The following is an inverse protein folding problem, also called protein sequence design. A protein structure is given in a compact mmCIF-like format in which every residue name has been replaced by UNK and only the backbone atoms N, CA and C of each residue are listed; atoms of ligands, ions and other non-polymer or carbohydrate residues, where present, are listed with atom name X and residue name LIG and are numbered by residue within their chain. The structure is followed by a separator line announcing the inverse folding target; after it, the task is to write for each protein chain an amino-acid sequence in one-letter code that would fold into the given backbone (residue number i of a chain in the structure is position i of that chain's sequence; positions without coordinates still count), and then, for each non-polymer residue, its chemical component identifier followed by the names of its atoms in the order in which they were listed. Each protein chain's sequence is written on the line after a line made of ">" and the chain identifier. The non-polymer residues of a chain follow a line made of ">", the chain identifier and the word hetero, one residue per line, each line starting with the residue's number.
data_IF_541164136588
#
_entry.id   IF_541164136588
#
_cell.length_a   1.000
_cell.length_b   1.000
_cell.length_c   1.000
_cell.angle_alpha   90.00
_cell.angle_beta   90.00
_cell.angle_gamma   90.00
#
_symmetry.space_group_name_H-M   'P 1'
#
loop_
_entity.id
_entity.type
_entity.pdbx_description
1 polymer ?
#
# COMPACT_ATOMS: atom_id res chain seq x y z
N UNK A 1 9.06 9.14 -9.22
CA UNK A 1 7.99 8.84 -8.30
C UNK A 1 7.56 9.72 -7.54
N UNK A 2 5.84 8.80 -7.12
CA UNK A 2 4.90 9.98 -6.79
C UNK A 2 5.46 9.33 -5.15
N UNK A 3 4.43 8.36 -5.13
CA UNK A 3 4.57 7.09 -4.20
C UNK A 3 4.50 5.82 -4.16
N UNK A 4 4.38 4.94 -3.29
CA UNK A 4 4.55 3.70 -3.19
C UNK A 4 3.60 2.79 -3.81
N UNK A 5 2.98 3.65 -4.46
CA UNK A 5 1.49 2.92 -5.56
C UNK A 5 0.98 3.99 -6.83
N UNK A 6 2.04 4.81 -7.01
CA UNK A 6 1.86 5.90 -7.90
C UNK A 6 2.92 6.27 -8.77
N UNK A 7 3.36 6.14 -9.69
CA UNK A 7 4.12 7.16 -10.52
C UNK A 7 4.13 7.77 -11.54
N UNK A 8 5.09 8.39 -12.43
CA UNK A 8 4.48 9.52 -13.73
C UNK A 8 5.48 9.14 -14.47
N UNK A 9 4.66 8.83 -15.51
CA UNK A 9 5.75 8.72 -17.00
C UNK A 9 6.19 9.98 -17.54
N UNK A 10 6.91 9.55 -18.30
CA UNK A 10 7.69 10.62 -19.38
C UNK A 10 6.68 12.00 -19.93
N UNK A 11 5.80 11.31 -20.45
CA UNK A 11 4.87 12.13 -21.41
C UNK A 11 3.65 13.04 -19.93
N UNK A 12 3.91 12.38 -18.46
CA UNK A 12 2.93 13.22 -17.95
C UNK A 12 1.68 12.75 -17.51
N UNK A 13 1.32 11.49 -17.72
CA UNK A 13 0.62 10.47 -17.38
C UNK A 13 0.79 9.96 -15.68
N UNK A 14 0.06 10.37 -15.11
CA UNK A 14 0.07 9.36 -13.55
C UNK A 14 -0.84 8.53 -13.32
N UNK A 15 0.14 7.56 -13.15
CA UNK A 15 -0.57 6.20 -13.40
C UNK A 15 -0.36 5.37 -11.71
N UNK A 16 -1.51 4.95 -11.18
CA UNK A 16 -1.51 4.35 -10.02
C UNK A 16 -1.79 2.82 -9.85
N UNK A 17 -1.34 2.04 -9.18
CA UNK A 17 -1.49 0.39 -9.30
C UNK A 17 -2.67 0.87 -8.82
N UNK A 18 -3.76 -0.55 -9.76
CA UNK A 18 -4.58 -0.99 -9.25
C UNK A 18 -4.57 -2.25 -8.32
N UNK A 19 -5.69 -1.99 -7.33
CA UNK A 19 -5.79 -3.12 -5.98
C UNK A 19 -4.46 -2.90 -5.50
N UNK A 20 -3.74 -2.09 -5.27
CA UNK A 20 -2.65 -2.38 -4.66
C UNK A 20 -2.74 -0.66 -3.91
N UNK A 21 -2.53 -0.94 -2.27
CA UNK A 21 -2.99 0.42 -1.71
C UNK A 21 -1.52 0.67 -0.69
N UNK A 22 -0.46 1.37 -0.92
CA UNK A 22 0.99 1.62 -0.03
C UNK A 22 0.55 2.30 0.68
N UNK A 23 1.08 2.19 1.88
CA UNK A 23 1.27 3.50 2.68
C UNK A 23 1.75 4.77 1.93
N UNK A 24 1.44 6.00 2.30
CA UNK A 24 1.92 6.94 2.41
C UNK A 24 3.45 7.59 2.90
N UNK A 25 3.97 8.18 2.44
CA UNK A 25 5.75 8.09 2.57
C UNK A 25 5.86 8.54 4.20
N UNK A 26 5.06 9.45 4.48
CA UNK A 26 5.29 9.16 6.26
C UNK A 26 4.87 8.63 7.17
N UNK A 27 4.32 7.52 6.49
CA UNK A 27 4.01 5.90 7.55
C UNK A 27 4.91 4.96 7.36
N UNK A 28 5.46 3.72 8.31
CA UNK A 28 5.99 2.80 8.16
C UNK A 28 5.81 2.09 6.99
N UNK A 29 6.76 1.99 6.06
CA UNK A 29 7.20 0.67 4.89
C UNK A 29 7.02 1.52 3.59
N UNK A 30 6.42 3.14 4.16
CA UNK A 30 5.86 4.17 2.33
C UNK A 30 7.33 4.49 1.99
N UNK A 31 8.30 4.92 2.37
CA UNK A 31 9.50 4.84 1.48
C UNK A 31 9.91 3.90 0.84
N UNK A 32 10.08 2.75 1.15
CA UNK A 32 10.87 1.31 0.93
C UNK A 32 9.75 1.22 -0.07
N UNK A 33 7.95 1.23 -0.05
CA UNK A 33 7.38 0.95 -0.82
C UNK A 33 7.67 1.54 -2.15
N UNK A 34 8.08 3.20 -1.99
CA UNK A 34 8.44 3.53 -3.17
C UNK A 34 9.50 3.45 -3.81
N UNK A 35 10.59 3.11 -3.27
CA UNK A 35 11.93 3.06 -4.05
C UNK A 35 11.56 1.29 -4.56
N UNK A 36 10.77 0.85 -4.00
CA UNK A 36 10.42 -0.68 -4.41
C UNK A 36 10.07 -0.38 -5.98
N UNK A 37 9.20 0.55 -5.68
CA UNK A 37 7.97 0.87 -7.23
C UNK A 37 9.14 1.32 -8.46
N UNK A 38 9.83 2.49 -7.59
CA UNK A 38 11.24 2.87 -8.45
C UNK A 38 12.16 1.71 -8.91
N UNK A 39 12.89 1.21 -8.52
CA UNK A 39 13.35 -0.23 -8.68
C UNK A 39 12.69 -1.19 -9.99
N UNK A 40 11.31 -1.25 -9.69
CA UNK A 40 10.32 -1.82 -10.88
C UNK A 40 10.55 -1.58 -11.91
N UNK A 41 9.71 -0.02 -11.95
CA UNK A 41 9.57 0.71 -13.09
C UNK A 41 10.19 1.67 -13.70
N UNK A 42 11.22 2.34 -12.91
CA UNK A 42 11.93 3.68 -12.98
C UNK A 42 13.26 3.30 -14.41
N UNK A 43 12.61 4.13 -15.38
CA UNK A 43 13.23 4.09 -16.45
C UNK A 43 13.33 3.30 -17.73
N UNK A 44 12.13 2.09 -17.41
CA UNK A 44 11.52 1.16 -17.98
C UNK A 44 10.15 1.18 -19.00
N UNK A 45 10.30 0.58 -19.86
CA UNK A 45 9.15 0.68 -20.35
C UNK A 45 7.91 0.32 -20.02
N UNK A 46 6.76 0.51 -19.42
CA UNK A 46 5.44 0.27 -18.82
C UNK A 46 4.77 0.11 -20.18
N UNK A 47 3.76 -1.07 -19.47
CA UNK A 47 2.66 -1.53 -20.64
C UNK A 47 1.71 -1.43 -19.39
N UNK A 48 0.18 -0.60 -19.74
CA UNK A 48 -0.63 -0.22 -18.60
C UNK A 48 -2.21 -1.54 -19.64
N UNK A 49 -2.74 -2.34 -19.16
CA UNK A 49 -3.48 -2.73 -19.17
C UNK A 49 -4.32 -2.55 -17.85
N UNK A 50 -5.96 -3.18 -18.37
CA UNK A 50 -7.44 -3.21 -17.49
C UNK A 50 -7.22 -1.53 -16.80
N UNK A 51 -7.39 -0.39 -17.82
CA UNK A 51 -6.95 0.86 -17.14
C UNK A 51 -8.49 1.44 -17.07
N UNK A 52 -8.74 2.01 -15.63
CA UNK A 52 -9.98 2.93 -14.94
C UNK A 52 -9.01 4.29 -14.93
N UNK A 53 -10.04 5.45 -15.11
CA UNK A 53 -10.23 6.55 -15.24
C UNK A 53 -10.53 6.85 -13.21
N UNK A 54 -9.34 7.16 -12.67
CA UNK A 54 -9.62 7.51 -11.34
C UNK A 54 -10.25 9.35 -10.81
N UNK A 55 -9.94 9.74 -10.04
CA UNK A 55 -10.20 10.95 -9.67
C UNK A 55 -9.41 11.60 -10.95
N UNK A 56 -10.12 13.35 -11.50
CA UNK A 56 -9.24 13.77 -12.73
C UNK A 56 -7.53 13.62 -12.93
N UNK A 57 -7.18 13.61 -11.78
CA UNK A 57 -5.20 13.49 -12.23
C UNK A 57 -4.73 12.43 -12.35
N UNK A 58 -5.22 10.97 -12.09
CA UNK A 58 -5.02 9.57 -12.46
C UNK A 58 -5.24 8.67 -13.06
N UNK A 59 -4.76 7.91 -13.86
CA UNK A 59 -5.03 6.67 -14.07
C UNK A 59 -5.09 5.31 -13.39
N UNK A 60 -5.80 4.30 -12.95
CA UNK A 60 -5.55 3.31 -12.00
C UNK A 60 -5.34 1.62 -12.80
N UNK A 61 -3.99 1.37 -13.38
CA UNK A 61 -4.10 0.37 -13.92
C UNK A 61 -3.28 -1.15 -13.67
N UNK A 62 -3.04 -2.13 -13.98
CA UNK A 62 -2.26 -2.95 -14.02
C UNK A 62 -1.15 -2.58 -14.79
N UNK A 63 -0.01 -2.55 -14.29
CA UNK A 63 1.42 -2.45 -14.93
C UNK A 63 2.16 -3.32 -15.09
N UNK A 64 2.77 -3.16 -16.50
CA UNK A 64 3.87 -4.69 -16.90
C UNK A 64 5.21 -4.17 -17.01
N UNK A 65 6.45 -4.73 -16.53
CA UNK A 65 7.44 -4.26 -17.17
C UNK A 65 7.74 -5.51 -18.04
N UNK A 66 8.03 -5.91 -19.40
CA UNK A 66 8.01 -6.94 -19.88
C UNK A 66 6.64 -7.59 -19.67
N UNK A 67 7.19 -8.68 -19.21
CA UNK A 67 6.28 -10.20 -18.74
C UNK A 67 5.67 -10.03 -17.19
N UNK A 68 6.51 -9.16 -16.77
CA UNK A 68 6.20 -9.11 -15.44
C UNK A 68 5.49 -8.07 -14.81
N UNK A 69 3.88 -8.71 -13.89
CA UNK A 69 3.33 -7.67 -13.19
C UNK A 69 3.39 -7.47 -11.89
N UNK A 70 3.47 -5.69 -12.12
CA UNK A 70 4.39 -5.12 -10.74
C UNK A 70 3.09 -5.30 -9.79
N UNK A 71 2.04 -4.93 -9.99
CA UNK A 71 1.08 -5.26 -9.36
C UNK A 71 1.03 -6.06 -8.12
N UNK A 72 1.34 -7.64 -8.77
CA UNK A 72 1.82 -8.65 -8.22
C UNK A 72 2.91 -9.20 -7.45
N UNK A 73 4.14 -7.98 -7.75
CA UNK A 73 5.30 -8.09 -7.01
C UNK A 73 5.15 -7.09 -5.99
N UNK A 74 4.40 -6.23 -5.84
CA UNK A 74 4.38 -4.99 -4.90
C UNK A 74 2.77 -5.68 -3.51
N UNK A 75 2.26 -6.95 -4.31
CA UNK A 75 1.54 -7.47 -3.11
C UNK A 75 2.18 -8.64 -2.54
N UNK A 76 3.01 -9.65 -3.63
CA UNK A 76 3.56 -10.98 -2.99
C UNK A 76 5.00 -10.15 -2.46
N UNK A 77 5.45 -9.06 -2.23
CA UNK A 77 6.79 -8.11 -1.27
C UNK A 77 6.40 -7.77 -0.67
N UNK A 78 5.05 -7.65 -0.07
CA UNK A 78 4.19 -6.98 1.15
C UNK A 78 4.93 -5.56 1.10
N UNK A 79 4.67 -4.47 -0.21
CA UNK A 79 4.87 -3.31 -0.13
C UNK A 79 3.13 -2.50 -0.19
N UNK A 80 2.23 -3.04 -0.06
CA UNK A 80 0.86 -2.19 0.23
C UNK A 80 -0.31 -3.59 0.04
N UNK A 81 -1.43 -3.04 0.46
CA UNK A 81 -2.35 -3.42 0.92
C UNK A 81 -3.42 -4.27 -0.30
N UNK A 82 -3.89 -5.05 -0.57
CA UNK A 82 -4.79 -5.62 -1.20
C UNK A 82 -5.88 -5.72 -1.33
N UNK A 83 -6.68 -4.54 -2.35
CA UNK A 83 -8.49 -3.85 -2.12
C UNK A 83 -8.90 -4.76 -3.26
N UNK A 84 -8.21 -5.55 -3.94
CA UNK A 84 -9.32 -6.24 -5.06
C UNK A 84 -10.77 -5.64 -5.45
N UNK A 85 -10.47 -4.65 -5.95
CA UNK A 85 -11.55 -3.69 -6.14
C UNK A 85 -11.93 -3.53 -7.65
N UNK A 86 -11.30 -3.61 -8.60
CA UNK A 86 -10.96 -2.95 -9.90
C UNK A 86 -10.57 -4.37 -10.86
N UNK A 87 -9.79 -5.36 -10.86
CA UNK A 87 -9.52 -5.84 -11.77
C UNK A 87 -9.41 -7.50 -11.92
N UNK A 88 -9.90 -7.72 -13.12
CA UNK A 88 -10.20 -9.26 -13.37
C UNK A 88 -8.67 -10.43 -12.15
N UNK A 89 -7.80 -9.65 -12.15
CA UNK A 89 -6.40 -10.28 -11.29
C UNK A 89 -6.77 -10.01 -9.81
N UNK A 90 -8.04 -9.35 -9.25
CA UNK A 90 -8.00 -9.19 -7.96
C UNK A 90 -7.83 -10.40 -7.10
N UNK A 91 -8.51 -11.41 -7.85
CA UNK A 91 -8.47 -12.70 -6.85
C UNK A 91 -6.87 -13.17 -7.03
N UNK A 92 -5.87 -13.01 -7.69
CA UNK A 92 -4.77 -13.65 -7.89
C UNK A 92 -3.69 -12.84 -6.98
N UNK A 93 -4.00 -11.20 -7.30
CA UNK A 93 -3.71 -10.30 -6.23
C UNK A 93 -3.77 -10.18 -4.33
N UNK A 94 -4.79 -10.92 -4.26
CA UNK A 94 -5.18 -10.77 -2.92
C UNK A 94 -4.36 -12.30 -2.72
N UNK A 95 -4.45 -13.48 -3.27
CA UNK A 95 -3.75 -14.76 -3.13
C UNK A 95 -1.83 -14.47 -2.69
N UNK A 96 -1.73 -13.41 -3.91
CA UNK A 96 -0.25 -12.79 -3.40
C UNK A 96 -0.05 -12.54 -2.19
N UNK A 97 -0.75 -11.24 -1.81
CA UNK A 97 -1.12 -10.49 -0.54
C UNK A 97 -1.20 -11.67 0.94
N UNK A 98 -1.65 -12.59 0.28
CA UNK A 98 -1.94 -13.87 1.35
C UNK A 98 -0.70 -14.25 1.46
N UNK A 99 0.25 -14.10 0.63
CA UNK A 99 1.40 -14.66 0.87
C UNK A 99 2.35 -13.69 2.02
N UNK A 100 2.73 -12.75 1.70
CA UNK A 100 3.11 -11.36 2.40
C UNK A 100 2.69 -11.67 3.55
N UNK A 101 1.11 -11.59 3.93
CA UNK A 101 0.45 -11.38 5.37
C UNK A 101 1.33 -12.75 6.51
N UNK A 102 1.14 -13.82 5.41
CA UNK A 102 1.48 -14.67 6.85
C UNK A 102 2.62 -15.20 6.72
N UNK A 103 3.54 -14.98 5.72
CA UNK A 103 5.11 -14.83 5.89
C UNK A 103 5.45 -13.68 6.79
N UNK A 104 4.58 -12.84 7.23
CA UNK A 104 4.94 -11.44 7.61
C UNK A 104 6.01 -10.54 7.10
N UNK A 105 5.80 -10.61 5.82
CA UNK A 105 6.94 -9.93 4.62
C UNK A 105 6.66 -8.47 4.90
N UNK A 106 7.39 -7.47 4.63
CA UNK A 106 7.44 -6.49 4.60
C UNK A 106 6.50 -5.18 5.25
N UNK A 107 5.12 -4.75 5.04
CA UNK A 107 4.07 -4.39 5.90
C UNK A 107 3.63 -4.90 6.89
N UNK A 108 3.51 -6.10 6.74
CA UNK A 108 3.20 -7.14 7.63
C UNK A 108 4.48 -7.67 8.40
N UNK A 109 5.02 -7.51 9.02
CA UNK A 109 6.50 -7.42 9.58
C UNK A 109 6.32 -7.01 10.52
N UNK A 110 7.35 -7.49 11.79
CA UNK A 110 7.03 -6.80 12.93
C UNK A 110 7.73 -5.08 13.25
N UNK A 111 8.34 -4.76 12.15
CA UNK A 111 8.92 -3.34 12.00
C UNK A 111 7.65 -2.48 11.86
N UNK A 112 6.34 -2.69 11.05
CA UNK A 112 5.51 -1.66 10.93
C UNK A 112 4.34 -2.26 11.77
N UNK A 113 4.44 -3.57 12.93
CA UNK A 113 3.29 -4.03 14.20
C UNK A 113 3.57 -3.33 15.37
N UNK A 114 2.70 -2.18 15.68
CA UNK A 114 3.01 -1.87 17.07
C UNK A 114 2.57 -2.67 18.20
N UNK A 115 3.36 -3.68 18.33
CA UNK A 115 3.02 -4.32 19.85
C UNK A 115 3.19 -4.29 21.11
N UNK A 116 3.69 -2.65 21.33
CA UNK A 116 3.79 -2.03 22.58
C UNK A 116 3.16 -0.78 22.49
N UNK A 117 2.28 -0.38 23.43
CA UNK A 117 1.86 1.02 23.01
C UNK A 117 2.79 2.05 23.95
N UNK A 118 3.61 2.90 23.19
CA UNK A 118 4.86 3.49 24.03
C UNK A 118 4.29 4.54 24.79
N UNK A 119 2.53 4.82 25.25
CA UNK A 119 2.39 5.56 25.87
C UNK A 119 0.75 4.68 26.78
N UNK A 120 0.74 3.83 27.60
CA UNK A 120 -0.22 3.32 28.60
C UNK A 120 -1.27 3.88 29.01
N UNK A 121 -1.53 5.27 28.43
CA UNK A 121 -2.30 6.58 28.35
C UNK A 121 -3.14 7.25 27.40
N UNK A 122 -2.06 6.77 25.99
CA UNK A 122 -3.09 7.03 24.64
C UNK A 122 -2.93 5.72 24.38
N UNK A 123 -3.87 4.87 24.81
CA UNK A 123 -4.62 3.18 24.61
C UNK A 123 -5.43 3.91 23.57
N UNK A 124 -5.43 4.78 22.17
CA UNK A 124 -6.46 4.81 21.07
C UNK A 124 -6.66 3.32 20.38
N UNK A 125 -7.97 2.88 21.15
CA UNK A 125 -7.87 1.33 19.66
C UNK A 125 -9.09 1.76 18.55
N UNK A 126 -8.54 2.01 17.34
CA UNK A 126 -8.68 1.25 16.19
C UNK A 126 -10.17 1.40 15.32
N UNK A 127 -9.70 1.56 13.75
CA UNK A 127 -10.91 1.07 13.48
C UNK A 127 -11.54 -0.03 12.97
N UNK A 128 -12.74 -0.39 13.74
CA UNK A 128 -13.37 -1.81 13.29
C UNK A 128 -13.88 -2.13 11.89
N UNK A 129 -13.55 -2.89 11.25
CA UNK A 129 -14.48 -3.23 10.00
C UNK A 129 -14.83 -4.54 10.90
N UNK A 130 -16.01 -5.05 10.84
CA UNK A 130 -16.99 -6.07 11.62
C UNK A 130 -16.94 -7.37 10.94
N UNK A 131 -15.92 -7.63 10.54
CA UNK A 131 -15.92 -8.75 9.15
C UNK A 131 -14.06 -9.25 9.41
N UNK A 132 -14.22 -10.19 10.41
CA UNK A 132 -12.90 -11.16 10.37
C UNK A 132 -12.31 -11.72 11.68
N UNK A 133 -12.17 -12.56 12.08
CA UNK A 133 -12.19 -13.07 13.38
C UNK A 133 -10.10 -13.37 13.84
N UNK A 134 -9.58 -12.06 12.77
CA UNK A 134 -7.92 -12.31 13.39
C UNK A 134 -7.98 -10.43 13.58
N UNK A 135 -7.81 -9.88 14.92
CA UNK A 135 -7.31 -8.46 14.91
C UNK A 135 -6.00 -8.26 15.02
N UNK A 136 -5.83 -7.67 13.22
CA UNK A 136 -4.42 -7.51 13.04
C UNK A 136 -4.80 -5.65 12.64
N UNK A 137 -4.16 -4.87 14.17
CA UNK A 137 -4.19 -3.50 14.19
C UNK A 137 -3.09 -2.64 13.28
N UNK A 138 -3.99 -1.46 12.47
CA UNK A 138 -2.87 -0.98 11.55
C UNK A 138 -3.37 -0.04 12.39
N UNK A 139 -2.16 0.80 12.88
CA UNK A 139 -2.14 2.03 13.61
C UNK A 139 -1.68 3.19 12.14
N UNK A 140 -2.77 4.14 12.30
CA UNK A 140 -2.40 5.50 11.61
C UNK A 140 -1.55 6.26 12.23
N UNK A 141 -0.52 7.17 11.80
CA UNK A 141 0.80 7.78 12.13
C UNK A 141 -0.35 8.90 12.63
N UNK A 142 -1.11 9.53 13.30
CA UNK A 142 -2.07 10.62 13.46
C UNK A 142 -1.65 11.13 14.96
N UNK A 143 -0.27 11.72 15.03
CA UNK A 143 0.29 12.59 15.86
C UNK A 143 0.27 11.84 17.29
N UNK A 144 1.50 11.67 17.17
CA UNK A 144 2.41 10.92 19.21
C UNK A 144 3.55 11.98 19.13
N UNK A 145 3.63 13.54 18.30
CA UNK A 145 4.94 14.50 18.67
C UNK A 145 4.17 15.40 18.79
N UNK A 146 4.28 16.05 19.93
CA UNK A 146 3.82 17.70 20.53
C UNK A 146 2.18 17.50 20.37
N UNK A 147 2.20 17.45 21.94
CA UNK A 147 0.70 17.93 22.97
C UNK A 147 -0.24 17.13 22.86
N UNK A 148 -0.55 16.38 23.90
CA UNK A 148 -1.61 16.02 24.75
C UNK A 148 -3.06 16.32 24.56
N UNK A 149 -2.91 15.59 22.94
CA UNK A 149 -4.36 15.22 22.68
C UNK A 149 -4.02 14.16 21.31
N UNK A 150 -4.77 13.27 21.71
CA UNK A 150 -4.95 11.72 20.76
C UNK A 150 -6.53 12.27 20.17
N UNK A 151 -6.06 13.01 18.96
CA UNK A 151 -6.72 13.39 18.26
C UNK A 151 -7.44 12.68 16.70
N UNK A 152 -8.15 11.64 16.01
CA UNK A 152 -8.25 11.23 14.63
C UNK A 152 -9.26 12.54 14.39
N UNK A 153 -8.59 12.90 13.22
CA UNK A 153 -9.33 13.59 12.32
C UNK A 153 -9.54 13.47 10.72
N UNK A 154 -10.84 13.15 10.37
CA UNK A 154 -11.53 12.98 9.40
C UNK A 154 -10.80 13.61 8.02
#
# INVERSE_FOLDING_TARGET
>A
MIDGDTFETTDGLKVRLADINTPELEFCYGEEAKDRLEELVGGKRVKLSEIFRGSHERSIALVHVGDKLINEVMAREGYGRVTSTYTTQAKHLREEGDIARQGKIGLYSEVCSQKVTPDPKCAIKVNINQAGSSKDLYVSWVWCILRHYCAARY
#
